data_IF_582556245131
#
_entry.id   IF_582556245131
#
_cell.length_a   1.000
_cell.length_b   1.000
_cell.length_c   1.000
_cell.angle_alpha   90.00
_cell.angle_beta   90.00
_cell.angle_gamma   90.00
#
_symmetry.space_group_name_H-M   'P 1'
#
loop_
_entity.id
_entity.type
_entity.pdbx_description
1 polymer ?
#
# COMPACT_ATOMS: atom_id res chain seq x y z
N UNK A 1 3.67 8.62 7.20
CA UNK A 1 2.68 7.86 6.22
C UNK A 1 3.39 6.47 5.90
N UNK A 2 3.71 6.98 4.72
CA UNK A 2 4.62 5.80 3.52
C UNK A 2 5.45 4.66 4.23
N UNK A 3 6.02 4.79 5.56
CA UNK A 3 6.75 4.01 6.45
C UNK A 3 6.15 2.28 6.49
N UNK A 4 4.95 2.52 7.07
CA UNK A 4 4.14 1.75 7.73
C UNK A 4 3.40 0.78 6.43
N UNK A 5 2.72 1.62 5.69
CA UNK A 5 2.81 1.07 4.42
C UNK A 5 3.53 0.40 3.46
N UNK A 6 4.69 0.99 3.62
CA UNK A 6 6.34 0.10 3.24
C UNK A 6 6.21 -0.90 3.82
N UNK A 7 6.19 -1.13 4.80
CA UNK A 7 6.24 -2.56 5.83
C UNK A 7 5.37 -3.06 5.56
N UNK A 8 4.22 -3.03 5.47
CA UNK A 8 2.72 -3.93 4.96
C UNK A 8 2.92 -4.63 4.21
N UNK A 9 3.44 -3.53 2.97
CA UNK A 9 3.72 -4.05 1.37
C UNK A 9 4.79 -5.18 1.56
N UNK A 10 5.98 -4.76 2.37
CA UNK A 10 6.95 -5.79 2.09
C UNK A 10 6.79 -6.90 2.35
N UNK A 11 6.05 -6.97 3.94
CA UNK A 11 5.52 -8.38 4.51
C UNK A 11 4.98 -8.90 3.62
N UNK A 12 3.54 -8.63 2.99
CA UNK A 12 3.02 -9.46 2.25
C UNK A 12 3.40 -9.75 0.83
N UNK A 13 4.37 -8.98 -0.07
CA UNK A 13 5.53 -9.27 -0.70
C UNK A 13 6.30 -10.52 -0.68
N UNK A 14 6.65 -10.76 0.81
CA UNK A 14 7.55 -11.64 1.05
C UNK A 14 6.65 -12.97 1.38
N UNK A 15 5.86 -12.83 1.78
CA UNK A 15 4.83 -13.91 2.07
C UNK A 15 4.61 -14.35 0.30
N UNK A 16 4.17 -13.51 -0.54
CA UNK A 16 3.54 -14.08 -1.89
C UNK A 16 4.59 -14.72 -2.41
N UNK A 17 5.90 -14.41 -2.28
CA UNK A 17 6.92 -14.91 -3.17
C UNK A 17 7.48 -16.30 -2.38
N UNK A 18 7.22 -16.25 -0.62
CA UNK A 18 7.22 -17.51 0.15
C UNK A 18 6.02 -18.56 -0.61
N UNK A 19 4.59 -18.29 -0.86
CA UNK A 19 3.76 -19.15 -1.17
C UNK A 19 3.84 -19.59 -2.70
N UNK A 20 4.52 -18.40 -3.32
CA UNK A 20 4.82 -19.14 -4.83
C UNK A 20 5.69 -19.86 -5.10
N UNK A 21 6.48 -19.99 -4.23
CA UNK A 21 8.25 -20.63 -4.04
C UNK A 21 7.72 -22.05 -3.41
N UNK A 22 6.52 -22.21 -2.87
CA UNK A 22 6.26 -23.45 -2.02
C UNK A 22 7.45 -23.48 -0.42
N UNK A 23 7.54 -22.21 0.29
CA UNK A 23 8.36 -22.11 1.36
C UNK A 23 8.14 -23.09 1.99
N UNK A 24 9.20 -23.86 3.19
CA UNK A 24 8.62 -24.61 4.08
C UNK A 24 8.35 -24.36 5.09
N UNK A 25 6.99 -24.68 5.59
CA UNK A 25 6.41 -24.06 7.13
C UNK A 25 7.26 -24.49 8.43
N UNK A 26 8.14 -25.75 8.00
CA UNK A 26 8.97 -25.76 9.40
C UNK A 26 9.98 -25.00 9.43
N UNK A 27 10.10 -24.01 8.42
CA UNK A 27 11.36 -23.02 8.78
C UNK A 27 10.95 -21.59 9.39
N UNK A 28 11.48 -21.45 10.64
CA UNK A 28 10.50 -20.44 11.66
C UNK A 28 10.64 -19.03 11.35
N UNK A 29 11.51 -18.60 9.94
CA UNK A 29 11.07 -17.09 9.65
C UNK A 29 10.32 -17.11 8.73
N UNK A 30 9.84 -18.63 7.64
CA UNK A 30 9.07 -18.62 6.70
C UNK A 30 7.49 -18.65 7.53
N UNK A 31 7.67 -19.51 8.59
CA UNK A 31 6.27 -19.59 9.64
C UNK A 31 6.02 -18.33 10.16
N UNK A 32 7.58 -17.57 10.67
CA UNK A 32 6.67 -15.84 11.15
C UNK A 32 5.92 -14.97 10.20
N UNK A 33 6.12 -14.99 9.23
CA UNK A 33 6.18 -14.29 7.72
C UNK A 33 4.81 -14.79 8.05
N UNK A 34 3.99 -15.84 7.34
CA UNK A 34 2.76 -16.72 7.58
C UNK A 34 2.15 -15.88 8.54
N UNK A 35 2.37 -16.02 9.84
CA UNK A 35 1.57 -15.61 11.20
C UNK A 35 1.30 -14.51 10.69
N UNK A 36 2.00 -13.47 11.12
CA UNK A 36 1.99 -12.35 10.82
C UNK A 36 1.36 -11.53 9.64
N UNK A 37 1.35 -12.17 8.52
CA UNK A 37 0.83 -11.47 7.22
C UNK A 37 -0.86 -11.82 7.40
N UNK A 38 -0.72 -12.99 8.13
CA UNK A 38 -2.10 -13.45 7.87
C UNK A 38 -3.59 -13.19 8.24
N UNK A 39 -3.79 -11.94 9.33
CA UNK A 39 -5.00 -11.09 9.23
C UNK A 39 -4.94 -10.17 8.22
N UNK A 40 -4.23 -9.47 7.52
CA UNK A 40 -3.80 -8.79 6.74
C UNK A 40 -4.58 -9.37 5.34
N UNK A 41 -4.42 -10.78 5.40
CA UNK A 41 -4.62 -11.48 3.64
C UNK A 41 -6.07 -11.98 4.23
N UNK A 42 -6.69 -12.27 5.42
CA UNK A 42 -7.55 -12.76 6.04
C UNK A 42 -8.90 -12.24 5.05
N UNK A 43 -9.28 -10.84 5.47
CA UNK A 43 -10.46 -10.65 4.68
C UNK A 43 -10.74 -11.13 3.20
N UNK A 44 -9.45 -10.86 1.88
CA UNK A 44 -9.23 -11.66 1.00
C UNK A 44 -9.39 -12.63 0.19
N UNK A 45 -9.12 -13.87 1.53
CA UNK A 45 -9.20 -15.27 1.31
C UNK A 45 -10.74 -15.91 0.67
N UNK A 46 -11.00 -16.54 -0.40
CA UNK A 46 -12.15 -17.07 -1.02
C UNK A 46 -12.40 -15.57 -1.48
N UNK A 47 -11.94 -14.94 -2.09
CA UNK A 47 -12.64 -13.88 -2.98
C UNK A 47 -12.14 -14.16 -4.34
N UNK A 48 -11.40 -14.97 -4.59
CA UNK A 48 -11.35 -15.74 -5.85
C UNK A 48 -10.43 -17.04 -5.39
N UNK A 49 -10.31 -17.72 -6.50
CA UNK A 49 -9.57 -19.13 -6.37
C UNK A 49 -8.34 -19.22 -6.23
N UNK A 50 -7.56 -19.39 -5.04
CA UNK A 50 -5.96 -19.56 -5.23
C UNK A 50 -5.46 -20.32 -6.25
N UNK A 51 -4.55 -20.29 -7.39
CA UNK A 51 -3.81 -20.76 -8.12
C UNK A 51 -2.77 -21.67 -7.86
N UNK A 52 -3.06 -23.16 -8.62
CA UNK A 52 -2.21 -24.20 -7.49
C UNK A 52 -0.77 -23.95 -8.69
N UNK A 53 0.48 -23.66 -8.57
CA UNK A 53 1.36 -23.67 -9.57
C UNK A 53 2.48 -24.93 -9.59
N UNK A 54 2.00 -25.79 -8.68
CA UNK A 54 3.13 -26.93 -8.58
C UNK A 54 3.01 -27.85 -7.32
N UNK A 55 3.54 -28.73 -7.40
CA UNK A 55 3.09 -30.08 -6.07
C UNK A 55 3.02 -28.79 -4.60
N UNK A 56 4.01 -27.61 -4.75
CA UNK A 56 4.69 -27.22 -3.53
C UNK A 56 4.07 -25.32 -3.70
N UNK A 57 4.59 -25.24 -4.80
CA UNK A 57 3.94 -23.58 -4.92
C UNK A 57 2.57 -23.48 -5.35
N UNK A 58 1.92 -22.17 -4.41
CA UNK A 58 0.53 -21.66 -4.72
C UNK A 58 0.76 -19.84 -4.79
N UNK A 59 0.00 -19.66 -6.17
CA UNK A 59 -0.33 -18.43 -6.50
C UNK A 59 -1.61 -17.73 -6.01
N UNK A 60 -0.87 -17.16 -4.50
CA UNK A 60 -2.31 -16.80 -3.52
C UNK A 60 -2.25 -15.57 -3.79
N UNK A 61 -3.82 -15.61 -4.87
CA UNK A 61 -4.75 -14.74 -5.00
C UNK A 61 -4.96 -13.53 -4.25
N UNK A 62 -5.74 -13.81 -3.14
CA UNK A 62 -6.00 -13.12 -2.28
C UNK A 62 -4.88 -11.88 -1.28
N UNK A 63 -3.60 -12.89 -1.43
CA UNK A 63 -1.90 -11.71 -1.15
C UNK A 63 -1.84 -10.99 -1.98
N UNK A 64 -1.66 -11.22 -3.51
CA UNK A 64 -2.18 -9.76 -4.06
C UNK A 64 -2.90 -9.14 -4.34
N UNK A 65 -4.31 -9.18 -3.92
CA UNK A 65 -5.65 -8.37 -4.27
C UNK A 65 -5.45 -7.79 -2.57
N UNK A 66 -4.52 -8.23 -1.90
CA UNK A 66 -4.61 -7.60 -0.48
C UNK A 66 -3.45 -6.56 -0.88
N UNK A 67 -2.09 -6.88 -1.41
CA UNK A 67 -1.24 -5.75 -1.79
C UNK A 67 -2.16 -4.67 -2.28
N UNK A 68 -2.48 -4.48 -3.86
CA UNK A 68 -3.45 -4.05 -4.76
C UNK A 68 -4.20 -2.87 -3.72
N UNK A 69 -4.89 -3.54 -2.97
CA UNK A 69 -5.89 -2.71 -1.83
C UNK A 69 -5.29 -1.52 -1.44
N UNK A 70 -4.34 -2.39 -0.62
CA UNK A 70 -3.80 -1.79 0.40
C UNK A 70 -2.87 -0.24 -0.23
N UNK A 71 -2.18 -0.61 -1.42
CA UNK A 71 -1.48 -0.05 -2.00
C UNK A 71 -2.12 1.10 -2.56
N UNK A 72 -3.64 0.80 -3.06
CA UNK A 72 -4.85 1.99 -3.45
C UNK A 72 -5.09 2.92 -1.91
N UNK A 73 -5.49 2.25 -0.81
CA UNK A 73 -5.80 2.68 -0.23
C UNK A 73 -4.72 3.59 0.20
N UNK A 74 -3.69 3.49 0.44
CA UNK A 74 -2.91 4.77 0.79
C UNK A 74 -2.78 5.83 0.09
N UNK A 75 -2.24 5.40 -1.08
CA UNK A 75 -2.65 6.39 -2.53
C UNK A 75 -3.90 7.12 -2.18
N UNK A 76 -4.67 6.74 -2.32
CA UNK A 76 -5.97 7.57 -1.99
C UNK A 76 -6.14 8.72 -0.66
N UNK A 77 -5.77 8.05 0.42
CA UNK A 77 -5.14 8.90 1.77
C UNK A 77 -4.33 9.72 1.41
N UNK A 78 -2.98 9.64 1.02
CA UNK A 78 -2.01 10.35 0.48
C UNK A 78 -2.76 11.70 -0.23
N UNK A 79 -3.57 11.36 -1.68
CA UNK A 79 -4.07 12.51 -2.10
C UNK A 79 -5.15 13.22 -1.48
N UNK A 80 -5.84 12.69 -0.70
CA UNK A 80 -6.62 13.24 -0.07
C UNK A 80 -5.86 14.54 0.94
N UNK A 81 -5.04 14.12 1.88
CA UNK A 81 -4.32 14.54 2.45
C UNK A 81 -4.07 16.08 2.03
N UNK A 82 -3.04 15.30 0.54
CA UNK A 82 -2.64 17.07 -0.30
C UNK A 82 -3.63 17.86 -0.71
N UNK A 83 -5.12 17.58 -1.33
CA UNK A 83 -5.87 18.31 -1.12
C UNK A 83 -6.49 19.07 0.13
N UNK A 84 -6.86 18.47 1.37
CA UNK A 84 -7.10 18.80 2.32
C UNK A 84 -5.67 20.26 2.92
N UNK A 85 -4.78 19.80 3.03
CA UNK A 85 -3.64 20.45 3.45
C UNK A 85 -2.86 21.23 2.63
N UNK A 86 -3.03 21.37 1.12
CA UNK A 86 -2.81 22.35 0.13
C UNK A 86 -3.18 23.95 1.00
N UNK A 87 -2.06 24.68 0.57
CA UNK A 87 -2.41 25.65 1.07
C UNK A 87 -3.18 26.98 0.31
N UNK A 88 -4.12 27.35 0.56
CA UNK A 88 -5.20 28.35 -0.23
C UNK A 88 -3.70 29.30 -0.25
N UNK A 89 -3.21 29.56 -1.52
CA UNK A 89 -2.80 30.73 -2.40
C UNK A 89 -3.96 31.78 -2.88
N UNK A 90 -5.01 32.10 -1.80
CA UNK A 90 -5.27 33.24 -1.99
C UNK A 90 -4.51 34.26 -1.96
N UNK A 91 -4.06 34.81 -3.09
CA UNK A 91 -4.18 36.19 -3.29
C UNK A 91 -3.13 36.99 -2.70
N UNK A 92 -1.89 36.51 -3.18
CA UNK A 92 -0.81 37.63 -3.39
C UNK A 92 -1.09 38.54 -4.82
N UNK A 93 -2.25 38.63 -5.12
CA UNK A 93 -2.46 39.51 -6.27
C UNK A 93 -3.10 40.31 -5.38
N UNK A 94 -2.67 41.11 -4.08
CA UNK A 94 -3.01 42.63 -3.46
C UNK A 94 -1.84 43.57 -4.02
N UNK A 95 -1.90 44.59 -4.76
CA UNK A 95 -1.64 45.54 -4.96
C UNK A 95 0.04 46.10 -5.30
N UNK A 96 0.74 45.81 -6.48
CA UNK A 96 1.53 46.54 -7.17
C UNK A 96 0.72 47.72 -8.16
N UNK A 97 -0.38 48.09 -7.83
CA UNK A 97 -0.97 49.13 -9.25
C UNK A 97 -0.81 50.33 -8.17
N UNK A 98 0.05 50.88 -8.65
CA UNK A 98 -0.14 52.53 -8.67
C UNK A 98 -0.40 53.11 -7.84
N UNK A 99 0.65 53.42 -6.79
CA UNK A 99 1.31 54.80 -6.44
C UNK A 99 1.78 55.78 -7.48
N UNK A 100 0.88 56.55 -7.69
CA UNK A 100 1.54 57.82 -8.88
C UNK A 100 2.13 58.31 -7.76
N UNK A 101 3.09 59.39 -7.76
CA UNK A 101 3.67 59.95 -7.13
C UNK A 101 4.37 61.13 -8.32
N UNK A 102 3.19 62.22 -8.80
CA UNK A 102 3.60 63.16 -9.16
C UNK A 102 4.58 63.88 -7.77
N UNK A 103 5.67 64.37 -8.35
CA UNK A 103 6.13 65.60 -8.43
C UNK A 103 7.63 66.00 -8.26
#
# INVERSE_FOLDING_TARGET
>A
MYFVLGVLEILLAVRFVFRLLGADTSNGFANFIFNVSTPFVGPFNGIFNDQTLSRVGVLEISTLLAMVIYALVAWGIVKLMYVLFAPNRSTEEVHSTTRRRRV
#
